data_IF_834742732688
#
_entry.id   IF_834742732688
#
_cell.length_a   1.000
_cell.length_b   1.000
_cell.length_c   1.000
_cell.angle_alpha   90.00
_cell.angle_beta   90.00
_cell.angle_gamma   90.00
#
_symmetry.space_group_name_H-M   'P 1'
#
loop_
_entity.id
_entity.type
_entity.pdbx_description
1 polymer ?
#
# COMPACT_ATOMS: atom_id res chain seq x y z
N UNK A 1 -37.43 10.02 -4.94
CA UNK A 1 -38.56 9.57 -5.74
C UNK A 1 -39.73 9.96 -4.66
N UNK A 2 -40.81 10.48 -5.82
CA UNK A 2 -41.94 10.15 -4.63
C UNK A 2 -42.35 9.03 -5.19
N UNK A 3 -43.16 8.10 -4.63
CA UNK A 3 -44.13 6.93 -4.38
C UNK A 3 -45.13 6.43 -5.57
N UNK A 4 -44.77 7.62 -6.64
CA UNK A 4 -45.44 7.55 -7.77
C UNK A 4 -44.18 7.01 -8.80
N UNK A 5 -43.31 7.67 -9.01
CA UNK A 5 -42.13 7.60 -9.59
C UNK A 5 -41.38 6.40 -9.26
N UNK A 6 -41.25 6.25 -7.70
CA UNK A 6 -40.79 4.67 -7.76
C UNK A 6 -41.07 3.51 -8.62
N UNK A 7 -42.99 3.41 -8.79
CA UNK A 7 -43.48 2.61 -8.83
C UNK A 7 -43.53 2.23 -10.60
N UNK A 8 -43.21 3.58 -10.89
CA UNK A 8 -43.32 3.37 -12.57
C UNK A 8 -41.91 3.06 -13.10
N UNK A 9 -40.57 3.64 -11.77
CA UNK A 9 -39.71 2.49 -12.64
C UNK A 9 -39.28 1.89 -12.44
N UNK A 10 -39.82 0.84 -11.27
CA UNK A 10 -39.65 -0.43 -10.17
C UNK A 10 -38.88 -1.31 -11.13
N UNK A 11 -39.12 -1.24 -12.38
CA UNK A 11 -38.46 -2.48 -12.99
C UNK A 11 -36.45 -2.29 -13.55
N UNK A 12 -36.35 -0.35 -13.42
CA UNK A 12 -35.57 -0.68 -14.42
C UNK A 12 -34.07 -0.35 -13.17
N UNK A 13 -34.46 0.14 -12.00
CA UNK A 13 -33.66 0.02 -10.76
C UNK A 13 -33.36 -0.40 -9.75
N UNK A 14 -32.60 -0.63 -9.05
CA UNK A 14 -32.51 -1.83 -8.08
C UNK A 14 -32.95 -1.59 -6.71
N UNK A 15 -32.81 0.12 -6.42
CA UNK A 15 -33.22 0.82 -5.76
C UNK A 15 -33.09 2.38 -5.71
N UNK A 16 -34.30 3.04 -4.62
CA UNK A 16 -34.69 4.68 -4.58
C UNK A 16 -34.22 4.87 -3.51
N UNK A 17 -34.11 6.25 -3.91
CA UNK A 17 -33.37 7.23 -2.58
C UNK A 17 -34.70 8.44 -2.73
N UNK A 18 -35.31 8.31 -1.37
CA UNK A 18 -36.36 9.22 -1.15
C UNK A 18 -35.81 10.42 -0.46
N UNK A 19 -36.01 11.61 -0.59
CA UNK A 19 -36.10 12.93 0.30
C UNK A 19 -36.71 12.81 1.17
N UNK A 20 -36.06 13.62 1.91
CA UNK A 20 -34.60 14.20 2.09
C UNK A 20 -34.11 12.84 2.04
N UNK A 21 -32.83 12.76 1.15
CA UNK A 21 -31.37 12.18 1.33
C UNK A 21 -30.83 13.06 2.61
N UNK A 22 -30.07 12.16 3.56
CA UNK A 22 -28.88 12.03 4.57
C UNK A 22 -27.70 11.32 3.43
N UNK A 23 -26.63 12.09 4.15
CA UNK A 23 -25.18 11.26 3.59
C UNK A 23 -25.14 10.30 4.10
N UNK A 24 -25.61 9.49 5.34
CA UNK A 24 -25.63 8.29 5.93
C UNK A 24 -26.57 7.40 5.17
N UNK A 25 -27.58 7.95 4.69
CA UNK A 25 -28.36 6.71 3.78
C UNK A 25 -28.05 6.61 2.22
N UNK A 26 -27.49 7.71 1.99
CA UNK A 26 -26.93 7.70 0.76
C UNK A 26 -25.69 6.89 0.70
N UNK A 27 -24.28 6.83 1.73
CA UNK A 27 -23.41 6.09 1.60
C UNK A 27 -23.57 4.45 1.76
N UNK A 28 -24.62 4.30 2.84
CA UNK A 28 -25.10 3.17 3.14
C UNK A 28 -25.68 2.13 1.95
N UNK A 29 -26.33 2.91 0.73
CA UNK A 29 -27.14 2.41 -0.62
C UNK A 29 -25.88 2.22 -1.36
N UNK A 30 -25.46 2.79 -1.60
CA UNK A 30 -24.33 2.84 -2.75
C UNK A 30 -22.96 1.39 -1.85
N UNK A 31 -22.74 1.42 -0.84
CA UNK A 31 -21.86 0.13 -0.38
C UNK A 31 -22.33 -0.65 -0.50
N UNK A 32 -23.80 -1.38 -0.65
CA UNK A 32 -24.49 -2.67 -1.17
C UNK A 32 -23.94 -2.97 -2.53
N UNK A 33 -23.52 -2.37 -3.38
CA UNK A 33 -23.18 -2.46 -4.57
C UNK A 33 -21.55 -2.60 -4.70
N UNK A 34 -20.76 -2.27 -3.90
CA UNK A 34 -19.71 -2.36 -3.61
C UNK A 34 -19.46 -3.88 -3.18
N UNK A 35 -18.85 -4.63 -4.01
CA UNK A 35 -17.67 -5.64 -3.78
C UNK A 35 -17.49 -5.39 -2.47
N UNK A 36 -17.57 -5.49 -1.44
CA UNK A 36 -17.01 -5.40 -0.03
C UNK A 36 -16.81 -6.76 0.50
N UNK A 37 -15.69 -7.51 0.87
CA UNK A 37 -15.51 -8.83 2.23
C UNK A 37 -15.40 -7.89 2.85
N UNK A 38 -16.66 -8.01 3.76
CA UNK A 38 -16.40 -7.88 5.77
C UNK A 38 -15.03 -8.47 6.10
N UNK A 39 -14.34 -7.99 5.78
CA UNK A 39 -12.89 -8.12 6.83
C UNK A 39 -13.20 -8.31 7.84
N UNK A 40 -13.62 -9.39 8.70
CA UNK A 40 -13.73 -9.62 10.06
C UNK A 40 -12.56 -8.70 10.43
N UNK A 41 -12.26 -8.03 11.23
CA UNK A 41 -11.27 -7.35 11.97
C UNK A 41 -10.56 -8.49 12.80
N UNK A 42 -9.76 -9.20 12.03
CA UNK A 42 -8.60 -10.09 12.58
C UNK A 42 -7.46 -8.56 12.40
N UNK A 43 -7.30 -8.49 13.86
CA UNK A 43 -6.38 -7.36 14.28
C UNK A 43 -4.89 -7.95 13.91
N UNK A 44 -4.84 -7.61 12.57
CA UNK A 44 -3.55 -7.59 11.70
C UNK A 44 -3.19 -6.27 12.57
N UNK A 45 -2.34 -7.59 13.67
CA UNK A 45 -1.25 -6.69 14.46
C UNK A 45 -0.32 -5.99 13.78
N UNK A 46 0.17 -4.79 14.18
CA UNK A 46 1.09 -3.94 13.43
C UNK A 46 2.62 -4.55 13.84
N UNK A 47 2.29 -5.70 13.02
CA UNK A 47 4.02 -6.16 13.02
C UNK A 47 5.01 -6.62 11.57
N UNK A 48 3.99 -6.11 10.53
CA UNK A 48 4.41 -6.40 9.25
C UNK A 48 6.00 -5.83 9.12
N UNK A 49 5.77 -4.46 9.27
CA UNK A 49 6.86 -3.43 9.12
C UNK A 49 8.34 -3.85 9.68
N UNK A 50 7.70 -4.11 11.43
CA UNK A 50 9.27 -5.11 11.96
C UNK A 50 10.01 -5.76 11.28
N UNK A 51 9.00 -6.69 10.73
CA UNK A 51 9.63 -8.19 9.88
C UNK A 51 10.49 -7.71 8.87
N UNK A 52 10.58 -6.77 8.44
CA UNK A 52 11.38 -6.53 7.00
C UNK A 52 12.61 -5.54 7.81
N UNK A 53 12.57 -4.97 8.75
CA UNK A 53 13.85 -4.30 9.35
C UNK A 53 14.62 -5.50 10.41
N UNK A 54 14.04 -6.60 10.73
CA UNK A 54 15.13 -7.76 11.42
C UNK A 54 15.42 -8.57 10.19
N UNK A 55 14.72 -9.05 9.34
CA UNK A 55 15.09 -10.03 8.47
C UNK A 55 16.72 -9.30 7.48
N UNK A 56 16.68 -7.71 7.32
CA UNK A 56 18.18 -7.31 7.12
C UNK A 56 18.55 -7.37 7.64
N UNK A 57 18.40 -7.13 9.19
CA UNK A 57 19.66 -6.63 10.10
C UNK A 57 20.18 -8.00 10.53
N UNK A 58 19.58 -8.93 10.26
CA UNK A 58 19.76 -10.76 10.56
C UNK A 58 20.95 -10.99 9.37
N UNK A 59 20.07 -10.55 7.85
CA UNK A 59 20.98 -10.97 6.28
C UNK A 59 22.42 -10.08 6.76
N UNK A 60 22.23 -8.90 7.19
CA UNK A 60 23.42 -7.80 7.51
C UNK A 60 24.80 -8.81 8.10
N UNK A 61 24.13 -8.96 9.34
CA UNK A 61 25.00 -9.63 10.10
C UNK A 61 25.10 -11.53 9.72
N UNK A 62 24.69 -12.02 8.61
CA UNK A 62 25.56 -13.30 7.89
C UNK A 62 26.20 -12.85 6.37
N UNK A 63 26.34 -11.96 5.84
CA UNK A 63 26.78 -11.30 4.66
C UNK A 63 27.98 -10.36 5.07
N UNK A 64 27.68 -9.51 5.85
CA UNK A 64 28.74 -8.79 6.30
C UNK A 64 28.90 -7.12 5.36
N UNK A 65 28.47 -7.32 4.32
CA UNK A 65 28.10 -6.03 3.26
C UNK A 65 27.43 -6.61 2.00
N UNK A 66 26.76 -6.13 1.65
CA UNK A 66 25.47 -6.10 0.23
C UNK A 66 26.19 -5.97 -0.62
N UNK A 67 25.64 -6.06 -2.39
CA UNK A 67 26.68 -5.91 -2.99
C UNK A 67 26.48 -4.45 -3.71
N UNK A 68 27.96 -4.14 -4.60
CA UNK A 68 27.95 -2.25 -4.71
C UNK A 68 26.83 -1.90 -5.37
N UNK A 69 26.29 -3.15 -6.42
CA UNK A 69 25.78 -2.25 -7.19
C UNK A 69 23.99 -1.73 -6.75
N UNK A 70 23.72 -2.72 -5.80
CA UNK A 70 22.41 -2.53 -5.25
C UNK A 70 22.81 -1.47 -4.18
N UNK A 71 23.79 -0.89 -3.76
CA UNK A 71 24.02 0.17 -3.01
C UNK A 71 23.70 1.58 -3.62
N UNK A 72 24.15 1.20 -4.84
CA UNK A 72 24.57 2.28 -5.93
C UNK A 72 22.90 3.04 -6.86
N UNK A 73 22.46 1.84 -7.02
CA UNK A 73 20.96 1.85 -7.32
C UNK A 73 19.79 2.17 -6.27
N UNK A 74 20.45 2.00 -5.33
CA UNK A 74 19.30 2.37 -3.73
C UNK A 74 19.34 3.97 -3.31
N UNK A 75 20.74 4.38 -3.51
CA UNK A 75 21.60 5.56 -3.86
C UNK A 75 20.95 6.58 -4.65
N UNK A 76 21.37 6.61 -5.62
CA UNK A 76 21.52 7.14 -7.07
C UNK A 76 19.28 6.96 -7.72
N UNK A 77 19.09 6.05 -7.87
CA UNK A 77 17.51 6.37 -8.75
C UNK A 77 16.66 5.94 -7.06
N UNK A 78 16.52 5.04 -6.46
CA UNK A 78 15.66 5.02 -5.22
C UNK A 78 15.18 5.92 -4.02
N UNK A 79 16.37 6.53 -4.00
CA UNK A 79 16.20 7.37 -2.61
C UNK A 79 15.88 8.95 -2.57
N UNK A 80 16.31 9.29 -4.49
CA UNK A 80 15.38 10.46 -4.52
C UNK A 80 13.71 10.31 -4.79
N UNK A 81 14.10 9.40 -5.52
CA UNK A 81 12.28 9.13 -6.08
C UNK A 81 11.39 8.72 -4.42
N UNK A 82 12.00 7.84 -3.32
CA UNK A 82 11.63 7.71 -2.35
C UNK A 82 11.04 9.15 -1.58
N UNK A 83 12.02 10.24 -1.76
CA UNK A 83 11.49 11.70 -1.36
C UNK A 83 10.30 12.26 -1.98
N UNK A 84 10.41 11.92 -3.30
CA UNK A 84 9.38 12.68 -4.16
C UNK A 84 8.06 12.15 -3.43
N UNK A 85 8.17 10.56 -3.20
CA UNK A 85 6.95 10.51 -3.15
C UNK A 85 6.38 10.72 -1.34
N UNK A 86 7.40 10.77 -0.25
CA UNK A 86 6.89 11.59 0.68
C UNK A 86 6.31 13.12 0.51
N UNK A 87 6.57 13.83 -0.60
CA UNK A 87 5.88 14.90 -0.96
C UNK A 87 4.45 14.85 -1.52
N UNK A 88 4.82 13.95 -2.77
CA UNK A 88 3.57 13.89 -3.35
C UNK A 88 3.35 12.28 -3.66
N UNK A 89 2.53 11.84 -3.13
CA UNK A 89 1.81 10.82 -3.23
C UNK A 89 1.60 9.90 -4.76
N UNK A 90 2.05 9.90 -5.19
CA UNK A 90 1.51 9.21 -6.82
C UNK A 90 1.00 8.12 -6.74
N UNK A 91 -0.03 7.41 -7.26
CA UNK A 91 -0.02 5.68 -7.24
C UNK A 91 1.27 5.08 -8.65
N UNK A 92 0.64 5.65 -9.47
CA UNK A 92 1.85 5.32 -10.59
C UNK A 92 3.27 5.22 -10.19
N UNK A 93 4.05 6.30 -9.62
CA UNK A 93 5.69 6.29 -9.00
C UNK A 93 5.67 5.71 -7.91
N UNK A 94 4.50 5.44 -6.70
CA UNK A 94 4.60 3.73 -5.90
C UNK A 94 4.47 3.26 -6.26
N UNK A 95 4.17 2.54 -7.13
CA UNK A 95 3.92 1.40 -8.00
C UNK A 95 5.33 1.07 -8.42
N UNK A 96 5.80 2.10 -9.47
CA UNK A 96 6.96 2.02 -9.84
C UNK A 96 8.17 1.37 -8.51
N UNK A 97 8.12 2.72 -7.84
CA UNK A 97 9.54 2.53 -6.76
C UNK A 97 9.19 1.35 -6.01
N UNK A 98 7.84 0.14 -5.70
CA UNK A 98 7.32 -0.43 -5.06
C UNK A 98 8.02 -1.91 -5.82
N UNK A 99 8.18 -1.74 -7.55
CA UNK A 99 8.56 -2.87 -7.98
C UNK A 99 9.80 -3.08 -8.42
N UNK A 100 10.36 -1.49 -8.77
CA UNK A 100 12.08 -1.54 -8.44
C UNK A 100 12.64 -1.98 -7.36
N UNK A 101 11.98 -1.79 -5.98
CA UNK A 101 12.65 -2.31 -5.42
C UNK A 101 12.95 -3.93 -4.84
N UNK A 102 11.90 -4.06 -5.21
CA UNK A 102 11.50 -5.55 -5.26
C UNK A 102 12.31 -6.27 -6.24
N UNK A 103 12.22 -6.03 -7.22
CA UNK A 103 12.93 -6.61 -8.50
C UNK A 103 14.79 -6.57 -8.59
N UNK A 104 15.29 -5.25 -7.68
CA UNK A 104 16.53 -5.08 -7.39
C UNK A 104 17.07 -6.23 -6.31
N UNK A 105 16.16 -6.22 -5.43
CA UNK A 105 16.04 -7.22 -4.00
C UNK A 105 16.25 -8.86 -4.31
N UNK A 106 15.03 -8.87 -5.46
CA UNK A 106 15.23 -10.56 -5.84
C UNK A 106 16.29 -11.11 -6.67
N UNK A 107 16.88 -9.37 -7.55
CA UNK A 107 18.36 -10.17 -7.96
C UNK A 107 19.10 -10.02 -7.45
N UNK A 108 19.33 -9.52 -6.20
CA UNK A 108 20.51 -9.78 -5.23
C UNK A 108 20.33 -10.21 -4.01
N UNK A 109 19.13 -11.10 -3.95
CA UNK A 109 18.45 -12.10 -2.34
C UNK A 109 18.38 -10.97 -1.02
N UNK A 110 17.80 -10.37 -1.26
CA UNK A 110 17.86 -9.26 -0.04
C UNK A 110 16.44 -9.43 0.39
N UNK A 111 16.24 -10.18 0.99
CA UNK A 111 14.65 -10.96 1.72
C UNK A 111 13.95 -10.03 2.14
N UNK A 112 14.64 -8.79 3.26
CA UNK A 112 13.91 -7.77 3.15
C UNK A 112 13.46 -6.97 3.07
N UNK A 113 13.99 -6.80 2.28
CA UNK A 113 13.81 -5.53 0.69
C UNK A 113 12.88 -5.70 -0.12
N UNK A 114 12.73 -7.84 -0.48
CA UNK A 114 11.60 -8.16 -1.21
C UNK A 114 10.17 -7.80 -0.31
N UNK A 115 10.35 -8.61 0.88
CA UNK A 115 8.92 -8.36 2.06
C UNK A 115 8.68 -6.52 2.21
N UNK A 116 9.46 -5.66 1.93
CA UNK A 116 9.16 -4.29 2.26
C UNK A 116 8.22 -4.14 0.92
N UNK A 117 9.02 -4.81 -0.62
CA UNK A 117 8.28 -3.96 -1.57
C UNK A 117 7.01 -5.02 -1.70
N UNK A 118 6.58 -5.83 -1.44
CA UNK A 118 5.89 -6.63 -1.40
C UNK A 118 4.29 -6.06 -0.97
N UNK A 119 4.52 -5.31 0.66
CA UNK A 119 3.66 -5.29 1.57
C UNK A 119 3.27 -3.48 1.08
N UNK A 120 4.18 -2.72 -0.03
CA UNK A 120 3.71 -1.44 -0.32
C UNK A 120 3.14 -1.94 -1.71
N UNK A 121 3.28 -3.00 -2.37
CA UNK A 121 2.27 -3.49 -4.04
C UNK A 121 0.97 -3.90 -2.92
N UNK A 122 1.10 -4.14 -1.94
CA UNK A 122 0.09 -5.07 -0.85
C UNK A 122 -1.24 -3.79 -0.46
N UNK A 123 -0.22 -3.04 -0.41
CA UNK A 123 -1.36 -1.71 0.76
C UNK A 123 -1.57 -0.83 -0.41
N UNK A 124 -0.63 -0.72 -2.36
CA UNK A 124 -1.52 0.17 -3.32
C UNK A 124 -2.81 -0.29 -3.51
N UNK A 125 -2.85 -1.78 -3.98
CA UNK A 125 -4.23 -2.56 -4.30
C UNK A 125 -5.33 -2.79 -2.87
N UNK A 126 -4.92 -2.44 -2.15
CA UNK A 126 -6.12 -2.40 -1.10
C UNK A 126 -6.47 -1.14 -0.41
N UNK A 127 -5.76 0.17 -1.31
CA UNK A 127 -5.61 1.50 -1.30
C UNK A 127 -5.75 2.00 0.49
N UNK A 128 -4.92 1.67 0.70
CA UNK A 128 -4.33 1.51 2.51
C UNK A 128 -3.59 2.83 2.73
N UNK A 129 -3.89 3.87 2.04
CA UNK A 129 -2.99 5.46 2.10
C UNK A 129 -2.54 5.81 3.11
N UNK A 130 -2.93 5.25 4.62
CA UNK A 130 -3.29 5.57 5.76
C UNK A 130 -0.91 4.81 6.34
N UNK A 131 -1.23 3.27 5.86
CA UNK A 131 -0.33 2.70 5.81
C UNK A 131 0.55 2.71 5.29
N UNK A 132 0.50 2.75 3.71
CA UNK A 132 1.32 3.46 2.85
C UNK A 132 1.96 4.20 3.32
N UNK A 133 2.06 5.22 3.82
CA UNK A 133 2.69 6.81 4.67
C UNK A 133 3.43 5.98 5.48
N UNK A 134 2.64 5.27 6.63
CA UNK A 134 3.09 4.22 7.67
C UNK A 134 4.81 3.72 7.23
N UNK A 135 4.78 3.04 6.32
CA UNK A 135 5.51 2.22 5.43
C UNK A 135 6.50 2.57 4.88
N UNK A 136 6.51 3.77 4.23
CA UNK A 136 7.37 4.33 3.34
C UNK A 136 8.26 5.13 4.06
N UNK A 137 7.82 5.52 5.33
CA UNK A 137 9.06 5.89 6.55
C UNK A 137 9.91 5.26 7.01
N UNK A 138 9.59 3.97 6.98
CA UNK A 138 10.57 2.83 7.15
C UNK A 138 12.13 2.94 6.33
N UNK A 139 11.46 3.65 4.94
CA UNK A 139 12.63 3.35 4.13
C UNK A 139 13.79 3.92 4.35
N UNK A 140 14.17 4.82 4.79
CA UNK A 140 15.62 5.30 5.19
C UNK A 140 15.97 4.51 6.78
N UNK A 141 15.75 3.63 6.84
CA UNK A 141 16.15 2.96 8.15
C UNK A 141 16.91 1.51 7.35
N UNK A 142 16.13 0.97 6.08
CA UNK A 142 16.46 0.10 4.94
C UNK A 142 17.29 0.35 4.38
N UNK A 143 17.69 2.04 4.02
CA UNK A 143 18.43 1.80 3.21
C UNK A 143 19.70 2.43 4.45
N UNK A 144 19.70 2.94 5.61
CA UNK A 144 21.03 2.54 6.55
C UNK A 144 21.53 1.20 6.96
N UNK A 145 20.76 0.45 7.12
CA UNK A 145 21.49 -0.97 6.91
C UNK A 145 21.73 -1.68 5.88
N UNK A 146 21.32 -1.11 4.57
CA UNK A 146 22.08 -1.91 3.51
C UNK A 146 23.22 -0.84 3.18
N UNK A 147 23.27 0.35 2.99
CA UNK A 147 24.67 0.91 2.29
C UNK A 147 25.41 1.26 3.62
N UNK A 148 25.29 1.65 4.75
CA UNK A 148 26.18 1.83 5.78
C UNK A 148 26.74 0.39 6.30
#
# INVERSE_FOLDING_TARGET
ATKEEIEKYSHVFDEYLTKPITEKVLIKTIAKYLDHKEKKNEAKVEIEGQNCIWELQKQKSEIETFPKELKTILNEELKPLHKELLEVLSVDRLKYFAERNKNLAEKNDVKGLVKYSEEILTLIINFDITRIKKTLNYYPEIIKIICE
#
